data_IF_534941469915
#
_entry.id   IF_534941469915
#
_cell.length_a   1.000
_cell.length_b   1.000
_cell.length_c   1.000
_cell.angle_alpha   90.00
_cell.angle_beta   90.00
_cell.angle_gamma   90.00
#
_symmetry.space_group_name_H-M   'P 1'
#
loop_
_entity.id
_entity.type
_entity.pdbx_description
1 polymer ?
#
# COMPACT_ATOMS: atom_id res chain seq x y z
N UNK A 1 6.95 -37.16 -14.69
CA UNK A 1 5.86 -36.45 -15.48
C UNK A 1 5.76 -35.93 -16.73
N UNK A 2 5.58 -36.31 -17.77
CA UNK A 2 5.67 -36.00 -19.04
C UNK A 2 5.03 -34.54 -18.86
N UNK A 3 5.65 -33.37 -18.95
CA UNK A 3 5.15 -31.70 -19.11
C UNK A 3 3.81 -31.99 -20.22
N UNK A 4 2.57 -31.87 -20.21
CA UNK A 4 1.77 -31.82 -21.95
C UNK A 4 2.05 -30.67 -22.26
N UNK A 5 2.84 -30.56 -22.99
CA UNK A 5 2.97 -29.47 -24.16
C UNK A 5 2.04 -29.37 -24.74
N UNK A 6 1.57 -27.32 -24.63
CA UNK A 6 0.57 -27.77 -25.57
C UNK A 6 -1.14 -27.57 -24.88
N UNK A 7 -1.15 -27.68 -23.53
CA UNK A 7 -2.05 -27.10 -22.96
C UNK A 7 -1.84 -26.33 -22.09
N UNK A 8 -2.88 -25.35 -21.63
CA UNK A 8 -2.86 -23.95 -21.15
C UNK A 8 -3.30 -25.03 -19.50
N UNK A 9 -2.62 -24.77 -18.70
CA UNK A 9 -3.25 -25.19 -17.35
C UNK A 9 -3.17 -24.01 -16.10
N UNK A 10 -4.07 -24.25 -14.99
CA UNK A 10 -4.07 -23.57 -14.08
C UNK A 10 -2.62 -23.63 -13.34
N UNK A 11 -1.99 -22.01 -12.73
CA UNK A 11 -0.80 -22.75 -12.15
C UNK A 11 -1.13 -23.17 -10.29
N UNK A 12 -0.66 -24.21 -10.23
CA UNK A 12 -0.89 -24.42 -8.59
C UNK A 12 -0.12 -23.25 -7.82
N UNK A 13 -0.62 -22.50 -6.86
CA UNK A 13 -0.56 -21.35 -6.39
C UNK A 13 0.16 -21.23 -4.65
N UNK A 14 -0.30 -22.67 -4.24
CA UNK A 14 -0.80 -23.40 -3.04
C UNK A 14 0.32 -22.64 -2.42
N UNK A 15 1.95 -23.14 -2.60
CA UNK A 15 2.78 -22.29 -2.04
C UNK A 15 3.01 -20.79 -1.86
N UNK A 16 2.56 -20.21 -3.38
CA UNK A 16 2.60 -18.47 -2.96
C UNK A 16 1.53 -18.09 -1.87
N UNK A 17 0.47 -18.44 -1.89
CA UNK A 17 -0.48 -18.42 -0.71
C UNK A 17 0.56 -18.18 0.56
N UNK A 18 0.65 -19.63 0.78
CA UNK A 18 1.03 -19.74 2.63
C UNK A 18 2.53 -18.96 2.85
N UNK A 19 3.04 -18.60 1.77
CA UNK A 19 3.98 -17.36 2.08
C UNK A 19 4.20 -16.24 1.60
N UNK A 20 2.92 -15.76 1.32
CA UNK A 20 2.15 -14.58 0.99
C UNK A 20 2.72 -13.25 2.03
N UNK A 21 2.50 -13.70 3.24
CA UNK A 21 3.55 -12.38 4.08
C UNK A 21 4.91 -12.34 4.06
N UNK A 22 6.06 -13.52 3.80
CA UNK A 22 7.32 -13.28 3.21
C UNK A 22 7.06 -12.55 1.95
N UNK A 23 6.34 -12.80 1.06
CA UNK A 23 6.54 -11.77 -0.15
C UNK A 23 6.18 -10.50 0.25
N UNK A 24 5.30 -10.38 1.30
CA UNK A 24 4.68 -8.91 1.40
C UNK A 24 5.96 -8.35 1.93
N UNK A 25 6.97 -8.62 2.98
CA UNK A 25 7.90 -8.35 3.61
C UNK A 25 8.59 -8.04 2.87
N UNK A 26 9.09 -8.66 1.42
CA UNK A 26 10.29 -8.66 0.76
C UNK A 26 10.00 -7.50 -0.37
N UNK A 27 8.57 -7.65 -0.93
CA UNK A 27 8.28 -6.25 -1.43
C UNK A 27 8.21 -4.67 -0.85
N UNK A 28 7.79 -5.18 0.54
CA UNK A 28 7.95 -3.51 1.38
C UNK A 28 9.29 -3.21 1.66
N UNK A 29 10.11 -4.38 1.37
CA UNK A 29 11.50 -3.90 1.77
C UNK A 29 12.36 -3.29 0.46
N UNK A 30 12.06 -3.56 -0.44
CA UNK A 30 12.35 -3.18 -1.88
C UNK A 30 11.51 -1.60 -2.00
N UNK A 31 10.75 -1.54 -1.66
CA UNK A 31 9.94 -0.21 -1.84
C UNK A 31 10.00 0.62 -0.68
N UNK A 32 11.02 0.24 0.48
CA UNK A 32 10.87 1.49 1.43
C UNK A 32 12.59 1.39 0.64
N UNK A 33 13.48 0.63 0.47
CA UNK A 33 14.63 1.09 -0.09
C UNK A 33 14.42 2.01 -1.26
N UNK A 34 13.32 1.81 -2.21
CA UNK A 34 13.30 2.82 -3.39
C UNK A 34 12.98 4.36 -2.82
N UNK A 35 11.66 4.47 -2.16
CA UNK A 35 11.42 5.49 -1.19
C UNK A 35 12.55 6.33 -0.69
N UNK A 36 13.19 5.26 -0.11
CA UNK A 36 14.55 6.13 0.59
C UNK A 36 15.85 7.11 -0.58
N UNK A 37 15.68 6.11 -1.25
CA UNK A 37 16.77 6.26 -2.27
C UNK A 37 15.75 7.44 -3.04
N UNK A 38 14.35 8.15 -3.17
CA UNK A 38 13.91 9.20 -3.61
C UNK A 38 13.90 10.52 -2.62
N UNK A 39 14.66 10.09 -1.25
CA UNK A 39 14.93 10.94 -0.15
C UNK A 39 13.31 11.24 0.44
N UNK A 40 12.51 10.17 0.59
CA UNK A 40 11.64 10.11 1.95
C UNK A 40 11.98 9.75 2.96
N UNK A 41 11.55 10.25 3.97
CA UNK A 41 12.05 9.22 5.19
C UNK A 41 10.89 8.20 5.49
N UNK A 42 11.58 7.38 6.00
CA UNK A 42 10.66 6.30 6.41
C UNK A 42 10.17 6.04 7.93
N UNK A 43 9.38 5.58 8.29
CA UNK A 43 8.62 5.28 9.56
C UNK A 43 8.34 4.19 9.60
N UNK A 44 9.23 3.00 10.43
CA UNK A 44 9.02 1.48 10.72
C UNK A 44 7.54 1.29 11.46
N UNK A 45 6.68 1.02 10.83
CA UNK A 45 5.62 0.06 11.43
C UNK A 45 5.10 -1.21 11.90
N UNK A 46 4.49 -1.49 13.10
CA UNK A 46 4.29 -3.44 13.44
C UNK A 46 5.36 -3.88 13.02
N UNK A 47 4.65 -5.22 12.34
CA UNK A 47 5.67 -6.70 12.38
C UNK A 47 5.53 -6.57 10.26
N UNK A 48 6.29 -7.72 10.08
CA UNK A 48 6.77 -7.55 8.44
C UNK A 48 7.64 -6.45 7.79
N UNK A 49 8.09 -5.32 8.16
CA UNK A 49 8.42 -4.95 7.46
C UNK A 49 7.63 -3.73 6.88
N UNK A 50 6.42 -3.23 7.34
CA UNK A 50 5.04 -2.62 7.01
C UNK A 50 6.25 -1.03 7.24
N UNK A 51 5.71 0.08 6.75
CA UNK A 51 6.03 1.47 7.16
C UNK A 51 5.34 2.35 6.91
N UNK A 52 5.68 3.34 6.94
CA UNK A 52 4.65 4.74 6.94
C UNK A 52 5.77 5.91 6.02
N UNK A 53 5.43 6.82 5.41
CA UNK A 53 6.15 8.19 5.06
C UNK A 53 5.48 9.44 5.98
N UNK A 54 7.43 9.41 6.97
CA UNK A 54 7.45 10.55 7.82
C UNK A 54 7.03 11.86 7.35
N UNK A 55 6.37 12.46 7.74
CA UNK A 55 5.42 13.89 7.63
C UNK A 55 4.12 13.58 6.94
N UNK A 56 3.41 11.96 6.88
CA UNK A 56 2.17 12.30 6.25
C UNK A 56 1.16 11.95 7.67
N UNK A 57 0.62 12.72 8.24
CA UNK A 57 -0.40 13.04 8.89
C UNK A 57 -1.20 11.63 8.87
N UNK A 58 -1.48 11.02 10.28
CA UNK A 58 -2.43 10.08 10.18
C UNK A 58 -3.62 10.68 10.26
N UNK A 59 -4.54 11.14 9.92
CA UNK A 59 -5.64 12.16 9.59
C UNK A 59 -5.55 11.79 8.31
N UNK A 60 -4.41 12.17 7.06
CA UNK A 60 -4.58 11.88 5.83
C UNK A 60 -4.34 10.33 5.53
N UNK A 61 -3.43 10.04 6.08
CA UNK A 61 -3.34 7.65 6.00
C UNK A 61 -5.32 7.64 6.39
N UNK A 62 -5.66 7.83 7.11
CA UNK A 62 -7.18 7.41 7.38
C UNK A 62 -8.30 7.84 6.86
N UNK A 63 -8.23 9.09 6.13
CA UNK A 63 -9.32 9.90 5.36
C UNK A 63 -8.89 8.74 3.62
N UNK A 64 -7.72 7.99 3.55
CA UNK A 64 -7.25 7.70 2.31
C UNK A 64 -7.51 6.14 2.30
N UNK A 65 -7.51 5.31 3.91
CA UNK A 65 -8.00 4.10 3.93
C UNK A 65 -9.17 3.84 4.22
N UNK A 66 -10.14 4.50 3.54
CA UNK A 66 -11.80 4.16 3.12
C UNK A 66 -11.93 2.96 3.11
N UNK A 67 -11.48 1.89 2.47
CA UNK A 67 -11.68 0.52 2.34
C UNK A 67 -11.54 -0.45 4.17
N UNK A 68 -10.56 0.21 4.59
CA UNK A 68 -10.70 -0.28 5.69
C UNK A 68 -11.68 0.00 6.75
N UNK A 69 -12.27 1.56 6.68
CA UNK A 69 -13.26 1.63 7.34
C UNK A 69 -14.57 0.79 6.96
N UNK A 70 -14.98 0.74 5.53
CA UNK A 70 -15.70 0.00 5.27
C UNK A 70 -15.93 -1.40 5.96
N UNK A 71 -14.91 -2.26 5.74
CA UNK A 71 -14.77 -3.34 6.25
C UNK A 71 -14.88 -3.33 8.18
N UNK A 72 -14.21 -2.54 8.47
CA UNK A 72 -14.36 -2.31 10.27
C UNK A 72 -16.00 -1.98 10.37
N UNK A 73 -16.87 -1.14 9.79
CA UNK A 73 -17.91 -0.53 9.61
C UNK A 73 -18.76 -1.88 9.37
N UNK A 74 -18.82 -2.74 8.41
CA UNK A 74 -19.74 -3.62 8.32
C UNK A 74 -19.09 -4.95 9.02
N UNK A 75 -18.10 -5.45 9.43
CA UNK A 75 -17.90 -5.95 10.57
C UNK A 75 -18.25 -5.91 11.58
N UNK A 76 -18.88 -4.95 11.98
CA UNK A 76 -19.30 -4.09 13.53
C UNK A 76 -20.60 -4.14 13.41
N UNK A 77 -21.43 -4.02 12.40
CA UNK A 77 -22.67 -3.96 12.04
C UNK A 77 -23.44 -5.66 12.41
N UNK A 78 -22.04 -6.83 11.71
CA UNK A 78 -22.40 -8.20 12.07
C UNK A 78 -22.28 -8.95 13.05
N UNK A 79 -21.82 -7.85 14.00
CA UNK A 79 -21.24 -8.68 15.39
C UNK A 79 -19.83 -9.28 15.46
N UNK A 80 -18.97 -9.50 13.79
CA UNK A 80 -17.59 -10.06 13.72
C UNK A 80 -16.38 -9.51 14.06
N UNK A 81 -15.74 -9.77 15.41
CA UNK A 81 -14.26 -9.41 15.77
C UNK A 81 -13.53 -10.39 15.29
N UNK A 82 -13.61 -11.65 14.78
CA UNK A 82 -12.84 -12.31 15.02
C UNK A 82 -11.71 -12.43 13.68
N UNK A 83 -10.25 -12.63 13.52
CA UNK A 83 -9.50 -11.92 12.70
C UNK A 83 -10.35 -13.45 11.34
N UNK A 84 -10.51 -14.16 11.44
CA UNK A 84 -10.90 -15.01 10.12
C UNK A 84 -12.49 -14.82 9.36
N UNK A 85 -13.29 -14.26 10.73
CA UNK A 85 -14.52 -13.16 10.19
C UNK A 85 -14.00 -11.79 9.51
N UNK A 86 -13.13 -10.89 9.87
CA UNK A 86 -12.89 -9.86 9.01
C UNK A 86 -12.52 -10.05 7.87
N UNK A 87 -11.59 -11.44 7.82
CA UNK A 87 -11.00 -11.80 6.20
C UNK A 87 -12.32 -12.17 5.20
N UNK A 88 -12.96 -13.02 5.54
CA UNK A 88 -14.48 -13.36 5.40
C UNK A 88 -15.25 -12.03 4.61
N UNK A 89 -15.80 -10.87 5.61
CA UNK A 89 -15.75 -9.93 5.24
C UNK A 89 -15.59 -8.82 4.02
N UNK A 90 -13.76 -8.81 4.77
CA UNK A 90 -13.10 -8.57 3.42
C UNK A 90 -13.81 -8.95 2.19
N UNK A 91 -13.53 -10.16 1.69
CA UNK A 91 -13.46 -10.86 0.66
C UNK A 91 -15.05 -10.64 -0.01
N UNK A 92 -16.08 -11.17 0.81
CA UNK A 92 -17.66 -10.54 0.20
C UNK A 92 -17.97 -9.31 0.24
N UNK A 93 -17.23 -8.46 0.50
CA UNK A 93 -17.77 -6.44 0.29
C UNK A 93 -16.71 -5.94 -0.92
N UNK A 94 -16.03 -6.74 -1.96
CA UNK A 94 -15.15 -5.92 -2.46
C UNK A 94 -16.15 -5.23 -3.62
N UNK A 95 -16.43 -4.50 -3.52
CA UNK A 95 -16.97 -3.82 -4.70
C UNK A 95 -16.36 -3.95 -6.05
N UNK A 96 -17.23 -3.80 -7.39
CA UNK A 96 -16.39 -3.98 -8.47
C UNK A 96 -15.54 -3.00 -8.48
N UNK A 97 -14.19 -2.83 -9.12
CA UNK A 97 -13.41 -1.92 -9.57
C UNK A 97 -14.21 -1.11 -10.33
N UNK A 98 -14.17 0.60 -9.61
CA UNK A 98 -14.19 1.34 -10.40
C UNK A 98 -13.80 1.40 -11.93
N UNK A 99 -14.60 1.54 -12.66
CA UNK A 99 -13.88 2.12 -14.14
C UNK A 99 -13.11 3.18 -14.49
N UNK A 100 -11.85 3.90 -13.87
CA UNK A 100 -11.53 5.17 -13.65
C UNK A 100 -11.25 5.47 -15.38
N UNK A 101 -11.98 6.17 -15.91
CA UNK A 101 -12.06 6.49 -17.68
C UNK A 101 -10.66 7.72 -17.64
N UNK A 102 -11.03 8.44 -16.56
CA UNK A 102 -9.62 9.44 -16.68
C UNK A 102 -8.87 9.28 -15.50
N UNK A 103 -7.04 9.19 -15.17
CA UNK A 103 -6.43 8.92 -14.33
C UNK A 103 -6.11 10.57 -13.37
N UNK A 104 -6.53 11.47 -14.44
CA UNK A 104 -5.72 12.57 -13.83
C UNK A 104 -7.28 13.24 -13.48
N UNK A 105 -8.75 13.28 -13.59
CA UNK A 105 -9.35 13.45 -12.84
C UNK A 105 -9.20 12.98 -11.83
N UNK A 106 -8.69 11.60 -11.35
CA UNK A 106 -8.51 10.95 -10.25
C UNK A 106 -7.43 11.40 -9.46
N UNK A 107 -6.56 11.82 -10.22
CA UNK A 107 -5.05 12.23 -9.53
C UNK A 107 -5.80 13.71 -8.81
N UNK A 108 -6.46 14.56 -9.63
CA UNK A 108 -6.63 16.01 -9.24
C UNK A 108 -7.75 15.87 -7.56
N UNK A 109 -8.83 15.14 -8.07
CA UNK A 109 -9.68 14.37 -6.99
C UNK A 109 -8.84 14.40 -5.55
N UNK A 110 -7.34 13.38 -5.47
CA UNK A 110 -6.48 13.31 -4.71
C UNK A 110 -6.06 14.38 -3.69
N UNK A 111 -5.54 15.33 -4.98
CA UNK A 111 -4.62 16.70 -4.35
C UNK A 111 -6.14 17.25 -3.31
N UNK A 112 -6.92 18.06 -4.23
CA UNK A 112 -7.89 18.18 -3.50
C UNK A 112 -8.50 17.70 -2.42
N UNK A 113 -8.95 16.50 -2.00
CA UNK A 113 -8.99 15.88 -1.36
C UNK A 113 -7.74 16.27 0.34
N UNK A 114 -6.46 15.68 -0.47
CA UNK A 114 -5.48 16.20 0.66
C UNK A 114 -5.45 17.46 1.05
N UNK A 115 -5.74 18.42 0.18
CA UNK A 115 -5.44 19.89 0.39
C UNK A 115 -6.89 20.57 1.16
N UNK A 116 -7.95 20.18 1.06
CA UNK A 116 -8.75 20.14 2.31
C UNK A 116 -8.64 19.93 3.32
N UNK A 117 -7.54 18.62 3.94
CA UNK A 117 -7.38 18.27 4.66
C UNK A 117 -5.69 18.71 5.59
N UNK A 118 -5.66 19.89 4.84
CA UNK A 118 -4.61 20.64 5.09
C UNK A 118 -2.81 19.73 5.28
N UNK A 119 -3.04 19.30 4.27
CA UNK A 119 -2.06 18.55 3.64
C UNK A 119 -1.41 19.48 2.50
N UNK A 120 -0.14 19.43 2.61
CA UNK A 120 0.82 19.74 0.92
C UNK A 120 1.24 18.43 0.54
N UNK A 121 0.90 17.82 -0.46
CA UNK A 121 1.93 16.46 -1.10
C UNK A 121 2.69 16.92 -1.89
N UNK A 122 3.11 18.54 -2.21
CA UNK A 122 3.55 18.81 -3.04
C UNK A 122 5.13 19.22 -2.25
N UNK A 123 4.82 19.95 -1.27
CA UNK A 123 5.94 20.49 0.03
C UNK A 123 6.80 19.24 -0.03
N UNK A 124 5.66 17.86 0.49
CA UNK A 124 6.60 16.88 0.92
C UNK A 124 7.73 16.26 0.08
N UNK A 125 7.05 15.90 -1.31
CA UNK A 125 7.85 15.99 -2.39
C UNK A 125 8.89 16.76 -2.52
N UNK A 126 9.17 17.87 -2.47
CA UNK A 126 10.24 18.95 -2.68
C UNK A 126 11.06 18.91 -1.93
N UNK A 127 11.13 18.51 -0.30
CA UNK A 127 11.28 18.16 0.70
C UNK A 127 12.57 17.13 0.27
N UNK A 128 11.97 15.70 0.18
CA UNK A 128 12.40 14.27 -0.46
C UNK A 128 13.45 14.25 -1.65
N UNK A 129 12.95 15.58 -2.72
CA UNK A 129 13.82 15.99 -3.78
C UNK A 129 15.24 16.33 -3.35
N UNK A 130 15.06 17.80 -2.39
CA UNK A 130 16.31 18.15 -2.08
C UNK A 130 17.61 17.28 -0.63
N UNK A 131 16.34 16.50 -0.01
CA UNK A 131 17.13 15.29 0.44
C UNK A 131 17.99 14.52 -0.15
N UNK A 132 17.60 13.87 -1.23
CA UNK A 132 18.21 12.91 -2.53
C UNK A 132 19.58 13.94 -2.84
N UNK A 133 19.33 15.09 -3.37
CA UNK A 133 20.50 15.65 -4.15
C UNK A 133 21.34 16.42 -2.85
N UNK A 134 20.99 16.17 -1.74
CA UNK A 134 22.48 16.17 -0.92
C UNK A 134 23.27 14.92 -0.46
N UNK A 135 22.25 14.20 -0.67
CA UNK A 135 22.94 12.84 0.15
C UNK A 135 24.46 12.89 -1.21
N UNK A 136 25.20 12.32 -0.26
CA UNK A 136 26.61 11.95 -1.68
C UNK A 136 26.13 10.60 -2.46
N UNK A 137 27.27 11.11 -3.48
CA UNK A 137 26.75 9.58 -4.21
C UNK A 137 27.41 8.11 -3.89
N UNK A 138 26.83 7.61 -3.19
CA UNK A 138 27.85 6.12 -2.77
C UNK A 138 27.11 6.08 -1.33
N UNK A 139 26.45 6.44 -0.71
CA UNK A 139 25.67 5.89 0.44
C UNK A 139 24.89 4.89 0.81
N UNK A 140 24.66 4.09 -0.30
CA UNK A 140 23.57 2.98 -0.74
C UNK A 140 25.18 1.94 -0.28
N UNK A 141 25.32 0.89 0.43
CA UNK A 141 25.93 -0.11 0.32
C UNK A 141 27.06 -0.30 1.41
N UNK A 142 26.93 0.10 2.43
CA UNK A 142 27.70 -1.00 3.56
C UNK A 142 27.13 -1.95 4.15
#
# INVERSE_FOLDING_TARGET
MPWSVGKWQALHNGEIWRSNSVIGSIYHAFLREGLEKLGYQIELRGKHGTFEIAGVPKAILEAFSQRREEIVAKAGALGISSPQGMREVTTRTRDPKLNVEDRDDLRAGWIDKAARLGFDGKALLEAAVARAQRAPPGSALE
#
